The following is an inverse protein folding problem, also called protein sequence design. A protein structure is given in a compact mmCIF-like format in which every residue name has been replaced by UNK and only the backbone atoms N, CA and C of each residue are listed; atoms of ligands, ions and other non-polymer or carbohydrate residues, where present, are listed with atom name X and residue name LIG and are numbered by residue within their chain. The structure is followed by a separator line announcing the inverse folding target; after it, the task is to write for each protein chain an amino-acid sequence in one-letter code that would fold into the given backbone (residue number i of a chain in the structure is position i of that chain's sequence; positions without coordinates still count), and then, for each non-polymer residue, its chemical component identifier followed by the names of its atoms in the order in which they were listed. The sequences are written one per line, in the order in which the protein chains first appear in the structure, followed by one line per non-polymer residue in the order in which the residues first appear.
data_IF_790071236626
#
_entry.id   IF_790071236626
#
_cell.length_a   1.000
_cell.length_b   1.000
_cell.length_c   1.000
_cell.angle_alpha   90.00
_cell.angle_beta   90.00
_cell.angle_gamma   90.00
#
_symmetry.space_group_name_H-M   'P 1'
#
loop_
_entity.id
_entity.type
_entity.pdbx_description
1 polymer ?
#
# COMPACT_ATOMS: atom_id res chain seq x y z
N UNK A 1 42.96 44.69 20.06
CA UNK A 1 42.08 44.74 19.62
C UNK A 1 41.33 43.16 18.86
N UNK A 2 40.29 43.43 19.23
CA UNK A 2 39.59 41.94 18.57
C UNK A 2 39.41 42.19 17.58
N UNK A 3 39.15 41.40 16.10
CA UNK A 3 39.33 41.61 15.16
C UNK A 3 37.86 41.12 14.54
N UNK A 4 37.25 42.28 14.13
CA UNK A 4 35.82 42.27 13.59
C UNK A 4 35.30 40.76 13.16
N UNK A 5 36.68 40.20 12.25
CA UNK A 5 36.63 38.90 12.06
C UNK A 5 36.02 37.96 12.93
N UNK A 6 36.66 37.65 14.03
CA UNK A 6 36.43 37.27 15.20
C UNK A 6 34.76 36.66 16.06
N UNK A 7 34.42 38.18 15.80
CA UNK A 7 32.89 39.00 16.47
C UNK A 7 32.07 38.39 15.33
N UNK A 8 32.13 38.42 13.90
CA UNK A 8 31.30 37.63 12.85
C UNK A 8 31.35 36.74 12.97
N UNK A 9 32.30 35.85 12.98
CA UNK A 9 32.56 34.38 13.57
C UNK A 9 31.70 33.54 14.29
N UNK A 10 31.82 34.52 15.74
CA UNK A 10 30.62 34.03 17.10
C UNK A 10 29.23 33.88 16.65
N UNK A 11 28.92 35.02 15.88
CA UNK A 11 27.45 35.49 15.56
C UNK A 11 26.80 34.71 14.79
N UNK A 12 27.99 33.63 13.63
CA UNK A 12 27.36 32.80 13.23
C UNK A 12 27.14 31.52 14.14
N UNK A 13 27.82 31.09 14.50
CA UNK A 13 28.15 30.00 15.27
C UNK A 13 26.95 30.11 16.45
N UNK A 14 26.17 30.80 17.00
CA UNK A 14 25.10 31.30 17.77
C UNK A 14 24.10 31.17 17.07
N UNK A 15 23.97 32.12 15.88
CA UNK A 15 22.73 31.92 15.09
C UNK A 15 22.62 30.74 14.12
N UNK A 16 23.26 29.42 13.73
CA UNK A 16 23.18 28.01 13.82
C UNK A 16 22.78 27.17 15.02
N UNK A 17 22.86 27.40 16.22
CA UNK A 17 21.96 27.10 16.75
C UNK A 17 21.00 26.79 17.42
N UNK A 18 20.70 28.34 17.54
CA UNK A 18 19.62 29.06 17.73
C UNK A 18 17.92 28.86 16.83
N UNK A 19 18.69 28.53 15.78
CA UNK A 19 17.27 28.04 14.50
C UNK A 19 17.19 26.45 14.14
N UNK A 20 18.44 25.37 15.06
CA UNK A 20 18.05 24.16 14.95
C UNK A 20 16.56 23.62 15.49
N UNK A 21 16.03 24.17 16.50
CA UNK A 21 14.81 24.12 17.08
C UNK A 21 13.32 24.45 15.87
N UNK A 22 13.83 25.66 15.56
CA UNK A 22 12.51 25.99 14.44
C UNK A 22 12.32 25.18 13.41
N UNK A 23 13.78 24.93 12.87
CA UNK A 23 13.79 24.02 11.61
C UNK A 23 13.48 22.49 11.66
N UNK A 24 13.38 21.81 13.34
CA UNK A 24 12.76 20.56 13.21
C UNK A 24 11.38 20.54 13.55
N UNK A 25 10.71 21.88 13.60
CA UNK A 25 9.59 21.55 13.65
C UNK A 25 8.55 21.67 12.03
N UNK A 26 9.09 21.22 11.40
CA UNK A 26 8.90 21.30 9.93
C UNK A 26 9.24 19.95 9.17
N UNK A 27 9.78 19.30 9.63
CA UNK A 27 10.09 18.02 9.27
C UNK A 27 9.30 16.85 10.34
N UNK A 28 8.82 17.42 11.57
CA UNK A 28 8.24 16.87 12.14
C UNK A 28 6.80 16.38 11.63
N UNK A 29 6.31 16.51 10.58
CA UNK A 29 5.31 15.59 9.83
C UNK A 29 5.30 14.39 11.13
N UNK A 30 4.59 14.13 12.19
CA UNK A 30 4.03 13.08 13.04
C UNK A 30 3.63 12.66 11.41
N UNK A 31 3.93 11.38 10.85
CA UNK A 31 3.45 11.06 9.86
C UNK A 31 2.54 9.58 10.78
N UNK A 32 1.64 10.92 11.51
CA UNK A 32 0.06 10.35 12.05
C UNK A 32 0.51 9.00 11.35
N UNK A 33 0.47 7.67 12.11
CA UNK A 33 0.85 5.85 11.01
C UNK A 33 -0.26 5.85 10.40
N UNK A 34 -0.08 6.33 8.92
CA UNK A 34 -1.32 6.46 8.52
C UNK A 34 -2.37 5.23 8.26
N UNK A 35 -3.59 5.69 8.74
CA UNK A 35 -3.84 4.59 8.88
C UNK A 35 -4.33 3.60 8.40
N UNK A 36 -3.69 2.14 7.81
CA UNK A 36 -3.42 1.65 7.04
C UNK A 36 -4.77 1.33 5.95
N UNK A 37 -4.32 1.91 4.89
CA UNK A 37 -5.46 2.11 3.61
C UNK A 37 -6.30 1.07 3.66
N UNK A 38 -7.85 1.75 3.60
CA UNK A 38 -8.75 0.37 3.61
C UNK A 38 -9.67 0.05 1.89
N UNK A 39 -9.17 -0.64 1.56
CA UNK A 39 -9.72 -0.92 -0.24
C UNK A 39 -11.06 -2.26 0.31
N UNK A 40 -12.16 -2.05 -0.24
CA UNK A 40 -13.10 -3.25 -0.75
C UNK A 40 -13.25 -3.14 -1.84
N UNK A 41 -13.32 -4.29 -2.54
CA UNK A 41 -13.72 -4.86 -3.63
C UNK A 41 -14.68 -5.68 -3.76
N UNK A 42 -15.92 -5.65 -4.62
CA UNK A 42 -17.12 -6.38 -5.02
C UNK A 42 -16.28 -7.14 -6.16
N UNK A 43 -16.92 -8.51 -6.01
CA UNK A 43 -16.67 -9.38 -6.65
C UNK A 43 -15.27 -9.66 -7.05
N UNK A 44 -14.77 -11.17 -6.41
CA UNK A 44 -13.75 -12.05 -6.67
C UNK A 44 -13.59 -12.75 -8.08
N UNK A 45 -13.87 -12.15 -9.43
CA UNK A 45 -13.47 -12.61 -10.66
C UNK A 45 -11.81 -12.35 -10.98
N UNK A 46 -11.89 -12.63 -12.30
CA UNK A 46 -10.50 -11.83 -12.54
C UNK A 46 -9.85 -10.73 -12.28
N UNK A 47 -10.75 -9.84 -12.21
CA UNK A 47 -10.53 -7.97 -12.37
C UNK A 47 -9.98 -7.91 -10.72
N UNK A 48 -10.85 -8.06 -9.86
CA UNK A 48 -11.11 -8.08 -8.21
C UNK A 48 -10.34 -8.96 -8.09
N UNK A 49 -10.17 -9.96 -7.94
CA UNK A 49 -9.13 -10.96 -7.41
C UNK A 49 -7.46 -10.45 -7.47
N UNK A 50 -6.96 -10.18 -8.86
CA UNK A 50 -6.48 -9.70 -9.47
C UNK A 50 -5.21 -8.20 -8.75
N UNK A 51 -6.67 -7.04 -8.80
CA UNK A 51 -6.50 -5.86 -8.02
C UNK A 51 -6.29 -6.54 -6.00
N UNK A 52 -6.87 -7.16 -5.79
CA UNK A 52 -6.87 -7.55 -4.18
C UNK A 52 -5.40 -7.96 -4.19
N UNK A 53 -4.33 -9.02 -4.90
CA UNK A 53 -3.48 -9.73 -4.55
C UNK A 53 -2.57 -8.49 -5.33
N UNK A 54 -2.67 -7.58 -6.02
CA UNK A 54 -1.31 -6.32 -6.49
C UNK A 54 -1.29 -5.09 -5.38
N UNK A 55 -2.94 -4.58 -5.21
CA UNK A 55 -2.83 -3.90 -4.02
C UNK A 55 -2.17 -4.28 -2.77
N UNK A 56 -2.35 -5.74 -2.24
CA UNK A 56 -1.27 -6.09 -1.23
C UNK A 56 -0.01 -6.30 -1.67
N UNK A 57 0.30 -6.79 -2.68
CA UNK A 57 1.77 -7.13 -3.21
C UNK A 57 2.41 -5.70 -3.36
N UNK A 58 2.33 -4.61 -4.25
CA UNK A 58 2.33 -3.35 -4.33
C UNK A 58 2.67 -2.07 -2.61
N UNK A 59 1.34 -2.64 -1.98
CA UNK A 59 1.61 -2.15 -0.65
C UNK A 59 2.16 -2.59 0.20
N UNK A 60 3.27 -3.72 -0.28
CA UNK A 60 3.84 -4.27 0.93
C UNK A 60 3.00 -4.75 2.34
N UNK A 61 1.74 -5.11 1.91
CA UNK A 61 0.84 -5.46 3.17
C UNK A 61 0.71 -4.57 4.28
N UNK A 62 0.61 -2.98 3.47
CA UNK A 62 0.26 -2.21 4.38
C UNK A 62 -1.20 -1.54 3.83
N UNK A 63 -1.74 -1.94 3.34
CA UNK A 63 -3.21 -1.56 2.73
C UNK A 63 -4.32 -2.99 3.05
N UNK A 64 -5.42 -2.74 4.13
CA UNK A 64 -6.40 -3.76 4.54
C UNK A 64 -6.96 -3.59 3.28
N UNK A 65 -7.11 -4.86 2.63
CA UNK A 65 -8.14 -5.32 1.57
C UNK A 65 -9.31 -6.52 2.03
N UNK A 66 -10.58 -5.81 1.78
CA UNK A 66 -11.76 -6.66 2.21
C UNK A 66 -12.34 -7.25 0.35
N UNK A 67 -12.51 -8.02 0.47
CA UNK A 67 -13.23 -9.22 -1.22
C UNK A 67 -14.04 -9.47 -0.51
N UNK A 68 -15.47 -8.96 -1.36
CA UNK A 68 -16.52 -9.55 -1.10
C UNK A 68 -16.75 -9.96 -2.36
N UNK A 69 -17.73 -10.95 -2.57
CA UNK A 69 -17.95 -11.83 -3.31
C UNK A 69 -19.07 -13.09 -3.15
N UNK A 70 -20.54 -13.43 -3.81
CA UNK A 70 -21.70 -14.01 -3.35
C UNK A 70 -21.27 -15.55 -3.62
N UNK A 71 -19.54 -15.93 -4.48
CA UNK A 71 -19.52 -17.07 -4.35
C UNK A 71 -18.34 -17.47 -3.37
N UNK A 72 -18.65 -18.87 -2.87
CA UNK A 72 -17.13 -19.57 -1.88
C UNK A 72 -16.29 -19.89 -2.84
N UNK A 73 -16.32 -20.06 -3.90
CA UNK A 73 -15.23 -19.65 -4.92
C UNK A 73 -15.37 -19.77 -6.49
N UNK A 74 -14.35 -19.16 -7.17
CA UNK A 74 -14.19 -18.54 -8.41
C UNK A 74 -14.71 -19.61 -9.17
N UNK A 75 -15.42 -19.58 -9.99
CA UNK A 75 -15.68 -20.26 -11.28
C UNK A 75 -15.09 -19.76 -12.34
N UNK A 76 -14.88 -20.08 -13.48
CA UNK A 76 -14.42 -19.56 -14.58
C UNK A 76 -15.27 -20.12 -15.89
N UNK A 77 -15.98 -18.98 -16.01
CA UNK A 77 -16.11 -18.95 -17.81
C UNK A 77 -15.58 -19.05 -18.50
N UNK A 78 -14.36 -18.42 -18.74
CA UNK A 78 -13.77 -18.80 -20.07
C UNK A 78 -13.22 -20.47 -19.59
N UNK A 79 -13.05 -21.42 -20.58
CA UNK A 79 -12.62 -23.12 -20.57
C UNK A 79 -14.24 -23.49 -20.26
N UNK A 80 -15.07 -22.77 -20.01
CA UNK A 80 -16.55 -23.56 -19.43
C UNK A 80 -16.91 -24.72 -20.67
N UNK A 81 -16.66 -24.36 -21.96
CA UNK A 81 -17.08 -24.90 -22.98
C UNK A 81 -16.63 -26.42 -23.10
N UNK A 82 -15.32 -26.60 -22.62
CA UNK A 82 -14.80 -27.62 -22.24
C UNK A 82 -15.84 -28.49 -21.51
N UNK A 83 -15.89 -28.03 -20.35
CA UNK A 83 -17.25 -29.05 -19.37
C UNK A 83 -18.29 -29.42 -20.37
N UNK A 84 -19.03 -28.49 -20.48
CA UNK A 84 -20.07 -28.88 -21.95
C UNK A 84 -19.58 -29.63 -22.74
N UNK A 85 -17.98 -29.89 -23.26
CA UNK A 85 -17.83 -30.58 -24.44
C UNK A 85 -17.66 -32.61 -23.63
N UNK A 86 -17.68 -31.79 -21.93
CA UNK A 86 -17.37 -33.10 -21.89
C UNK A 86 -15.65 -33.69 -21.20
N UNK A 87 -15.06 -32.28 -21.88
CA UNK A 87 -13.26 -32.85 -21.45
C UNK A 87 -13.04 -32.38 -20.36
N UNK A 88 -13.32 -31.84 -19.53
CA UNK A 88 -13.49 -30.77 -18.35
C UNK A 88 -14.64 -31.17 -17.23
N UNK A 89 -14.06 -31.27 -16.07
CA UNK A 89 -15.18 -31.50 -14.89
C UNK A 89 -15.47 -29.86 -14.33
N UNK A 90 -16.54 -29.66 -13.60
CA UNK A 90 -16.20 -28.39 -12.82
C UNK A 90 -15.50 -28.37 -11.87
N UNK A 91 -14.81 -29.31 -11.36
CA UNK A 91 -14.05 -29.04 -10.60
C UNK A 91 -12.56 -28.63 -11.00
N UNK A 92 -12.12 -29.09 -12.78
CA UNK A 92 -10.84 -28.50 -13.10
C UNK A 92 -11.10 -26.67 -13.41
N UNK A 93 -12.53 -26.06 -13.08
CA UNK A 93 -12.56 -24.68 -13.74
C UNK A 93 -13.13 -23.92 -12.66
N UNK A 94 -12.92 -24.32 -11.28
CA UNK A 94 -13.53 -23.77 -9.73
C UNK A 94 -12.04 -23.65 -9.18
N UNK A 95 -11.77 -22.62 -8.48
CA UNK A 95 -10.87 -22.14 -8.25
C UNK A 95 -11.13 -21.36 -6.39
N UNK A 96 -10.57 -22.72 -5.94
CA UNK A 96 -10.73 -21.77 -4.20
C UNK A 96 -10.34 -20.33 -3.89
N UNK A 97 -10.98 -19.70 -3.41
CA UNK A 97 -9.97 -18.04 -2.84
C UNK A 97 -8.90 -18.26 -1.36
N UNK A 98 -8.52 -20.08 -0.91
CA UNK A 98 -7.38 -20.41 0.20
C UNK A 98 -6.22 -20.69 -0.40
N UNK A 99 -6.82 -21.27 -2.14
CA UNK A 99 -5.28 -21.63 -2.92
C UNK A 99 -4.36 -20.97 -3.13
#
# INVERSE_FOLDING_TARGET
MQSRRKFLAGAATVGAIGLAPALSGCASTTRSAAGKGKVVIVGAGYGGSTAAKYIRDWSGNAIEVTVVDPGDAFISCPVSNLVIAGAKSMQDITTSYDA
#
